data_IF_436353517198
#
_entry.id   IF_436353517198
#
_cell.length_a   1.000
_cell.length_b   1.000
_cell.length_c   1.000
_cell.angle_alpha   90.00
_cell.angle_beta   90.00
_cell.angle_gamma   90.00
#
_symmetry.space_group_name_H-M   'P 1'
#
loop_
_entity.id
_entity.type
_entity.pdbx_description
1 polymer ?
#
# COMPACT_ATOMS: atom_id res chain seq x y z
N UNK A 1 14.27 6.39 -8.78
CA UNK A 1 13.12 6.02 -8.73
C UNK A 1 12.56 5.85 -7.09
N UNK A 2 12.01 6.68 -6.91
CA UNK A 2 11.33 6.61 -5.39
C UNK A 2 10.80 5.39 -5.00
N UNK A 3 10.00 4.88 -5.15
CA UNK A 3 9.07 3.75 -4.86
C UNK A 3 10.26 2.67 -4.41
N UNK A 4 10.95 2.37 -5.93
CA UNK A 4 11.36 0.96 -5.52
C UNK A 4 12.92 1.51 -4.04
N UNK A 5 12.72 2.68 -4.19
CA UNK A 5 13.99 2.94 -3.27
C UNK A 5 13.48 2.57 -1.69
N UNK A 6 12.22 2.98 -1.43
CA UNK A 6 11.75 3.50 -0.52
C UNK A 6 11.33 1.30 -0.09
N UNK A 7 10.67 1.20 -1.14
CA UNK A 7 9.90 -0.19 -0.83
C UNK A 7 11.65 -1.46 -0.55
N UNK A 8 12.88 -0.89 -0.63
CA UNK A 8 13.58 -1.61 0.02
C UNK A 8 14.23 -1.18 0.98
N UNK A 9 13.84 0.11 1.25
CA UNK A 9 14.35 0.50 2.70
C UNK A 9 13.45 0.14 3.58
N UNK A 10 11.93 -0.10 3.08
CA UNK A 10 11.14 -0.96 3.68
C UNK A 10 11.80 -1.85 4.42
N UNK A 11 11.86 -2.94 3.49
CA UNK A 11 12.32 -4.48 4.00
C UNK A 11 13.68 -4.28 4.35
N UNK A 12 13.99 -3.63 4.24
CA UNK A 12 15.86 -3.82 5.23
C UNK A 12 15.20 -3.27 6.39
N UNK A 13 14.77 -2.41 6.72
CA UNK A 13 14.11 -1.95 8.28
C UNK A 13 13.72 -2.89 9.00
N UNK A 14 12.39 -3.65 8.46
CA UNK A 14 11.29 -4.53 8.63
C UNK A 14 11.63 -6.00 7.74
N UNK A 15 12.85 -6.95 8.51
CA UNK A 15 13.60 -7.80 7.27
C UNK A 15 12.60 -9.15 7.42
N UNK A 16 11.62 -9.09 8.40
CA UNK A 16 10.95 -10.78 8.88
C UNK A 16 9.59 -10.12 7.70
N UNK A 17 9.58 -9.18 7.07
CA UNK A 17 8.25 -9.20 6.18
C UNK A 17 8.49 -9.75 5.12
N UNK A 18 7.61 -10.71 4.84
CA UNK A 18 7.70 -11.72 3.15
C UNK A 18 7.50 -10.37 2.02
N UNK A 19 7.63 -10.54 1.71
CA UNK A 19 7.73 -9.93 0.01
C UNK A 19 9.34 -10.32 -0.81
N UNK A 20 8.32 -9.89 -1.62
CA UNK A 20 9.29 -10.71 -3.50
C UNK A 20 9.32 -9.88 -4.36
N UNK A 21 10.42 -10.13 -5.31
CA UNK A 21 9.87 -9.22 -6.88
C UNK A 21 9.75 -7.59 -6.46
N UNK A 22 10.46 -6.63 -5.45
CA UNK A 22 10.41 -5.75 -5.11
C UNK A 22 10.60 -4.78 -6.17
N UNK A 23 11.28 -4.92 -7.15
CA UNK A 23 11.53 -3.94 -8.26
C UNK A 23 10.93 -4.31 -9.10
N UNK A 24 10.01 -5.61 -10.00
CA UNK A 24 8.73 -5.82 -10.35
C UNK A 24 7.83 -4.67 -9.80
N UNK A 25 7.32 -4.74 -8.70
CA UNK A 25 6.38 -4.72 -8.27
C UNK A 25 6.37 -3.09 -7.86
N UNK A 26 7.41 -2.48 -7.61
CA UNK A 26 7.64 -1.23 -7.37
C UNK A 26 7.39 -0.42 -8.82
N UNK A 27 8.00 -1.07 -9.96
CA UNK A 27 7.59 -0.32 -11.30
C UNK A 27 6.55 0.09 -11.92
N UNK A 28 5.23 -0.98 -11.73
CA UNK A 28 4.09 -0.56 -11.80
C UNK A 28 3.71 0.61 -11.09
N UNK A 29 3.88 0.67 -9.90
CA UNK A 29 3.57 1.97 -8.81
C UNK A 29 4.19 3.22 -9.77
N UNK A 30 5.28 2.70 -9.90
CA UNK A 30 5.95 4.02 -10.59
C UNK A 30 6.01 4.87 -11.98
N UNK A 31 5.23 3.73 -12.64
CA UNK A 31 5.06 3.94 -14.28
C UNK A 31 3.33 5.04 -13.85
N UNK A 32 3.04 4.84 -12.63
CA UNK A 32 1.42 5.25 -12.90
C UNK A 32 1.15 6.76 -11.99
N UNK A 33 2.47 7.08 -11.69
CA UNK A 33 2.40 8.42 -10.85
C UNK A 33 2.33 9.36 -11.79
N UNK A 34 1.76 10.55 -11.30
CA UNK A 34 1.57 11.75 -12.15
C UNK A 34 2.61 12.58 -11.84
N UNK A 35 2.96 13.32 -13.35
CA UNK A 35 3.96 14.24 -12.83
C UNK A 35 4.34 14.84 -11.92
N UNK A 36 3.24 15.49 -11.05
CA UNK A 36 2.74 16.44 -9.72
C UNK A 36 2.97 15.11 -8.83
N UNK A 37 2.97 14.30 -8.64
CA UNK A 37 2.74 13.00 -7.52
C UNK A 37 4.01 13.01 -7.11
N UNK A 38 4.11 12.99 -5.55
CA UNK A 38 5.11 12.52 -4.82
C UNK A 38 4.44 11.17 -3.71
N UNK A 39 6.29 10.78 -3.79
CA UNK A 39 5.82 9.31 -3.27
C UNK A 39 6.04 9.94 -1.53
N UNK A 40 5.09 9.37 -0.28
CA UNK A 40 5.57 9.84 0.81
C UNK A 40 5.89 8.86 2.01
N UNK A 41 5.28 7.38 1.16
CA UNK A 41 5.84 6.40 2.14
C UNK A 41 5.67 5.10 1.36
N UNK A 42 6.34 4.30 1.67
CA UNK A 42 5.81 2.91 0.66
C UNK A 42 6.41 1.59 1.65
N UNK A 43 4.97 0.82 1.80
CA UNK A 43 5.50 -0.43 2.39
C UNK A 43 5.16 -1.67 1.66
N UNK A 44 5.24 -2.76 1.80
CA UNK A 44 5.13 -4.10 1.12
C UNK A 44 4.04 -5.04 2.06
N UNK A 45 3.59 -6.01 1.10
CA UNK A 45 3.19 -7.03 1.88
C UNK A 45 2.49 -8.10 1.32
N UNK A 46 1.87 -9.30 1.54
CA UNK A 46 1.08 -10.12 0.39
C UNK A 46 -0.31 -10.33 0.58
N UNK A 47 -0.90 -10.12 -0.76
CA UNK A 47 -2.17 -9.40 -0.68
C UNK A 47 -3.12 -10.83 0.01
N UNK A 48 -3.94 -10.53 0.71
CA UNK A 48 -5.08 -12.01 0.96
C UNK A 48 -4.47 -12.99 1.62
N UNK A 49 -3.41 -12.81 2.53
CA UNK A 49 -2.88 -13.67 3.43
C UNK A 49 -2.01 -14.75 2.62
N UNK A 50 -1.26 -15.17 1.85
CA UNK A 50 -0.71 -16.03 0.57
C UNK A 50 0.78 -15.99 0.61
N UNK A 51 1.51 -16.03 1.62
CA UNK A 51 2.78 -15.82 2.03
C UNK A 51 3.30 -17.24 1.24
N UNK A 52 2.76 -17.98 1.03
CA UNK A 52 3.62 -19.50 0.14
C UNK A 52 3.45 -19.02 -1.29
N UNK A 53 3.38 -17.63 -1.91
CA UNK A 53 2.75 -17.28 -2.93
C UNK A 53 3.78 -16.24 -3.59
N UNK A 54 4.81 -16.26 -3.79
CA UNK A 54 5.79 -15.62 -3.77
C UNK A 54 5.23 -14.53 -4.96
N UNK A 55 4.51 -14.59 -5.68
CA UNK A 55 4.01 -13.63 -6.71
C UNK A 55 2.56 -13.42 -5.95
N UNK A 56 2.24 -12.90 -4.62
CA UNK A 56 1.34 -12.20 -4.06
C UNK A 56 2.07 -10.71 -3.64
N UNK A 57 2.82 -10.21 -3.65
CA UNK A 57 3.28 -9.81 -3.24
C UNK A 57 3.19 -8.06 -3.82
N UNK A 58 2.55 -7.27 -2.83
CA UNK A 58 2.25 -5.83 -3.49
C UNK A 58 2.99 -5.00 -3.12
N UNK A 59 3.66 -3.45 -3.73
CA UNK A 59 4.30 -2.73 -3.70
C UNK A 59 2.96 -1.51 -3.38
N UNK A 60 2.51 -0.93 -1.76
CA UNK A 60 1.74 -0.22 -1.48
C UNK A 60 2.25 1.40 -1.19
N UNK A 61 1.94 2.75 -2.29
CA UNK A 61 2.88 3.52 -1.89
C UNK A 61 1.67 4.75 -1.73
N UNK A 62 2.14 5.39 -0.53
CA UNK A 62 0.95 6.40 -0.02
C UNK A 62 1.83 7.93 -0.53
N UNK A 63 0.98 8.43 -1.79
CA UNK A 63 1.52 9.90 -2.17
C UNK A 63 0.68 10.70 -1.68
N UNK A 64 1.10 11.97 -1.65
CA UNK A 64 -0.04 13.32 -1.92
C UNK A 64 -1.00 13.58 -2.15
N UNK A 65 -1.48 12.40 -2.67
CA UNK A 65 -3.03 12.47 -3.56
C UNK A 65 -3.73 11.14 -3.67
N UNK A 66 -3.18 9.65 -3.04
CA UNK A 66 -4.15 8.82 -2.64
C UNK A 66 -2.90 7.99 -2.54
N UNK A 67 -3.35 6.46 -2.14
CA UNK A 67 -2.58 5.09 -2.25
C UNK A 67 -2.99 4.35 -3.53
N UNK A 68 -1.73 4.12 -3.47
CA UNK A 68 -1.51 3.37 -4.95
C UNK A 68 -0.77 1.54 -4.26
N UNK A 69 -1.58 0.65 -4.87
CA UNK A 69 -1.21 -0.60 -4.66
C UNK A 69 -0.56 -1.47 -6.32
N UNK A 70 0.33 -1.81 -6.12
CA UNK A 70 1.06 -2.01 -7.88
C UNK A 70 1.84 -4.03 -7.49
N UNK A 71 1.17 -4.20 -8.58
CA UNK A 71 2.03 -6.23 -8.33
C UNK A 71 2.14 -6.13 -10.02
N UNK A 72 3.31 -6.63 -10.27
CA UNK A 72 3.15 -7.25 -11.71
C UNK A 72 3.16 -8.23 -11.94
N UNK A 73 2.28 -9.03 -12.90
CA UNK A 73 2.03 -10.30 -13.13
C UNK A 73 3.08 -11.41 -13.59
N UNK A 74 2.68 -13.12 -13.55
CA UNK A 74 3.65 -13.50 -13.51
C UNK A 74 4.05 -13.77 -15.15
N UNK A 75 3.35 -13.93 -15.82
CA UNK A 75 2.94 -13.86 -17.55
C UNK A 75 3.54 -12.88 -18.11
N UNK A 76 2.19 -12.00 -17.95
CA UNK A 76 2.10 -10.68 -18.95
C UNK A 76 1.01 -9.70 -18.20
N UNK A 77 1.63 -8.59 -18.30
CA UNK A 77 0.10 -7.27 -17.46
C UNK A 77 0.98 -7.11 -15.78
N UNK A 78 -0.41 -6.55 -15.10
CA UNK A 78 -0.45 -5.97 -13.69
C UNK A 78 -1.49 -5.78 -13.29
N UNK A 79 -1.49 -5.39 -12.39
CA UNK A 79 -2.77 -5.25 -11.33
C UNK A 79 -1.89 -3.90 -10.55
N UNK A 80 -3.33 -2.80 -10.48
CA UNK A 80 -2.60 -1.77 -9.68
C UNK A 80 -4.19 -1.70 -9.33
N UNK A 81 -4.06 -1.16 -8.16
CA UNK A 81 -5.29 -0.18 -7.15
C UNK A 81 -5.10 1.23 -6.79
N UNK A 82 -6.06 1.63 -7.17
CA UNK A 82 -5.18 3.59 -6.61
C UNK A 82 -7.02 3.84 -5.95
N UNK A 83 -7.01 3.86 -4.55
CA UNK A 83 -7.42 4.68 -3.45
C UNK A 83 -7.28 6.02 -3.37
N UNK A 84 -8.55 6.82 -3.53
CA UNK A 84 -8.69 7.80 -3.48
C UNK A 84 -9.23 8.21 -2.34
N UNK A 85 -8.60 9.35 -1.75
CA UNK A 85 -8.88 9.82 -0.13
C UNK A 85 -10.65 9.83 -0.03
N UNK A 86 -11.38 10.32 -0.86
CA UNK A 86 -12.93 10.12 -0.58
C UNK A 86 -13.16 8.05 -0.42
N UNK A 87 -12.05 7.65 -1.03
CA UNK A 87 -12.90 6.05 -1.37
C UNK A 87 -12.45 5.55 0.73
N UNK A 88 -11.70 5.85 0.90
CA UNK A 88 -11.02 4.96 2.19
C UNK A 88 -12.30 5.29 3.35
N UNK A 89 -12.48 4.25 3.82
CA UNK A 89 -13.09 4.54 5.26
C UNK A 89 -12.63 4.27 6.06
N UNK A 90 -11.88 3.08 6.51
CA UNK A 90 -11.21 2.95 7.84
C UNK A 90 -10.52 1.87 7.38
N UNK A 91 -9.50 1.51 8.76
CA UNK A 91 -7.90 0.92 8.80
C UNK A 91 -7.63 -0.11 9.95
N UNK A 92 -7.59 -1.20 9.52
CA UNK A 92 -7.47 -2.03 10.68
C UNK A 92 -5.85 -2.93 10.76
N UNK A 93 -5.34 -3.04 11.90
CA UNK A 93 -4.47 -3.50 11.90
C UNK A 93 -4.43 -4.69 12.84
N UNK A 94 -3.92 -6.09 12.68
CA UNK A 94 -3.82 -6.41 13.57
C UNK A 94 -2.42 -7.56 13.84
N UNK A 95 -1.89 -7.77 14.54
CA UNK A 95 -0.75 -8.28 15.49
C UNK A 95 -0.57 -9.56 15.67
N UNK A 96 0.08 -10.38 14.90
CA UNK A 96 0.53 -12.03 14.84
C UNK A 96 1.51 -12.08 16.39
N UNK A 97 2.18 -13.46 16.31
CA UNK A 97 3.16 -13.64 16.82
C UNK A 97 4.64 -12.87 16.24
N UNK A 98 4.57 -13.07 14.57
CA UNK A 98 5.80 -12.61 14.37
C UNK A 98 5.09 -11.56 12.98
N UNK A 99 4.15 -11.81 12.13
CA UNK A 99 3.74 -11.12 11.56
C UNK A 99 2.17 -10.58 11.65
N UNK A 100 2.11 -9.41 11.09
CA UNK A 100 0.62 -8.80 11.13
C UNK A 100 0.05 -8.54 9.99
N UNK A 101 -1.02 -7.89 10.15
CA UNK A 101 -1.79 -7.72 8.96
C UNK A 101 -2.57 -6.27 8.77
N UNK A 102 -2.62 -5.55 7.65
CA UNK A 102 -3.16 -4.08 7.52
C UNK A 102 -4.68 -4.38 7.01
N UNK A 103 -6.03 -3.82 6.69
CA UNK A 103 -6.59 -4.23 6.12
C UNK A 103 -6.94 -2.61 6.10
N UNK A 104 -6.93 -2.16 4.26
CA UNK A 104 -7.29 -0.90 4.25
C UNK A 104 -9.13 -0.97 4.03
N UNK A 105 -10.09 -0.71 4.42
CA UNK A 105 -11.43 -0.67 3.81
C UNK A 105 -11.83 0.54 3.10
N UNK A 106 -12.12 0.33 2.01
CA UNK A 106 -12.68 1.58 1.06
C UNK A 106 -13.98 1.47 0.81
N UNK A 107 -14.62 2.07 -0.13
CA UNK A 107 -16.16 2.10 -0.45
C UNK A 107 -16.35 1.14 -1.61
N UNK A 108 -15.23 0.25 -2.08
CA UNK A 108 -15.48 -0.80 -2.72
C UNK A 108 -15.38 -2.74 -2.40
N UNK A 109 -14.46 -2.44 -1.81
CA UNK A 109 -13.60 -3.47 -1.14
C UNK A 109 -13.01 -3.83 -0.35
N UNK A 110 -12.59 -4.49 0.57
CA UNK A 110 -11.43 -4.57 1.65
C UNK A 110 -10.06 -5.12 0.98
N UNK A 111 -8.76 -4.18 1.49
CA UNK A 111 -7.94 -4.30 0.63
C UNK A 111 -6.85 -4.91 2.06
N UNK A 112 -6.48 -6.36 2.16
CA UNK A 112 -6.11 -7.18 2.93
C UNK A 112 -4.34 -7.44 2.77
N UNK A 113 -3.36 -6.62 3.20
CA UNK A 113 -1.94 -7.25 3.46
C UNK A 113 -1.97 -8.13 4.30
N UNK A 114 -0.85 -8.90 4.53
CA UNK A 114 -0.44 -9.78 5.57
C UNK A 114 0.93 -10.44 5.38
N UNK A 115 1.54 -10.94 6.53
CA UNK A 115 2.74 -11.26 6.74
C UNK A 115 3.88 -10.09 6.57
N UNK A 116 3.50 -9.07 7.43
CA UNK A 116 4.37 -8.04 7.40
C UNK A 116 4.98 -8.27 8.91
N UNK A 117 6.74 -7.59 8.80
CA UNK A 117 7.02 -7.83 9.82
C UNK A 117 6.14 -6.81 11.62
N UNK A 118 5.45 -7.44 12.28
CA UNK A 118 5.02 -7.07 13.11
C UNK A 118 5.25 -5.68 13.17
N UNK A 119 6.69 -5.27 13.40
CA UNK A 119 7.25 -4.00 14.45
C UNK A 119 7.21 -2.67 12.94
N UNK A 120 6.62 -3.31 11.39
CA UNK A 120 5.75 -2.36 11.26
C UNK A 120 5.13 -1.59 11.33
N UNK A 121 4.02 -2.53 11.81
CA UNK A 121 2.33 -2.32 12.09
C UNK A 121 2.37 -0.58 12.22
N UNK A 122 2.71 -0.07 13.45
CA UNK A 122 2.48 1.48 14.08
C UNK A 122 3.42 1.71 13.23
N UNK A 123 3.95 2.00 12.20
CA UNK A 123 4.84 3.05 11.06
C UNK A 123 3.98 2.88 9.73
N UNK A 124 3.08 1.88 9.98
CA UNK A 124 2.23 1.60 8.89
C UNK A 124 1.41 2.57 9.10
N UNK A 125 0.27 2.15 10.10
CA UNK A 125 -1.14 2.96 10.73
C UNK A 125 -0.86 4.41 11.06
N UNK A 126 0.26 4.80 11.11
CA UNK A 126 0.79 5.99 11.54
C UNK A 126 0.60 6.76 10.21
N UNK A 127 1.64 6.20 9.28
CA UNK A 127 1.89 7.18 7.73
C UNK A 127 0.46 7.15 6.95
N UNK A 128 -0.37 5.50 6.96
CA UNK A 128 -1.50 5.84 6.59
C UNK A 128 -2.82 6.55 6.88
N UNK A 129 -2.81 6.98 8.50
CA UNK A 129 -4.08 7.43 8.86
C UNK A 129 -3.80 9.08 8.79
N UNK A 130 -2.55 9.59 8.89
CA UNK A 130 -2.38 10.99 9.33
C UNK A 130 -2.33 11.52 7.70
N UNK A 131 -1.87 10.26 6.63
CA UNK A 131 -2.10 10.95 5.19
C UNK A 131 -3.36 10.85 4.77
N UNK A 132 -4.27 9.64 5.21
CA UNK A 132 -6.03 10.01 4.70
C UNK A 132 -6.57 11.40 5.50
N UNK A 133 -6.54 11.72 6.79
CA UNK A 133 -6.92 12.72 7.73
C UNK A 133 -6.14 13.79 6.66
N UNK A 134 -4.86 14.42 6.60
CA UNK A 134 -4.32 15.16 5.86
C UNK A 134 -5.28 15.64 3.97
N UNK A 135 -4.97 14.32 3.37
CA UNK A 135 -5.76 14.50 2.36
C UNK A 135 -7.70 14.76 2.08
N UNK A 136 -7.75 14.16 3.41
CA UNK A 136 -9.46 14.32 3.51
C UNK A 136 -9.99 15.45 3.62
N UNK A 137 -8.81 16.82 4.05
CA UNK A 137 -8.96 17.71 4.68
C UNK A 137 -8.58 18.85 3.23
N UNK A 138 -7.34 18.25 2.68
CA UNK A 138 -7.45 19.06 1.61
C UNK A 138 -8.66 18.83 0.18
N UNK A 139 -9.09 17.46 -0.16
CA UNK A 139 -9.99 17.47 -0.75
C UNK A 139 -10.97 17.02 -0.16
N UNK A 140 -11.86 17.58 0.40
CA UNK A 140 -13.36 17.10 1.03
C UNK A 140 -14.54 16.46 -0.08
N UNK A 141 -14.98 15.58 0.28
CA UNK A 141 -16.08 14.68 -0.50
C UNK A 141 -16.78 15.99 -0.79
N UNK A 142 -17.35 16.02 -2.22
CA UNK A 142 -18.47 16.73 -2.64
C UNK A 142 -19.53 16.11 -2.81
N UNK A 143 -20.62 16.97 -3.38
CA UNK A 143 -22.32 16.02 -3.03
C UNK A 143 -22.19 15.18 -4.72
N UNK A 144 -20.98 15.42 -5.47
CA UNK A 144 -20.66 14.24 -6.58
C UNK A 144 -20.35 13.16 -6.26
N UNK A 145 -19.53 12.92 -4.88
CA UNK A 145 -18.81 11.64 -4.74
C UNK A 145 -19.70 11.10 -4.01
N UNK A 146 -20.79 11.53 -3.45
CA UNK A 146 -21.76 10.98 -2.21
C UNK A 146 -22.96 9.73 -3.30
N UNK A 147 -22.71 9.94 -4.19
CA UNK A 147 -23.67 8.99 -5.10
C UNK A 147 -23.02 8.14 -5.74
#
# INVERSE_FOLDING_TARGET
MAVLKNAKRFKKKFPLTIAWRLKSNSDVVEKHLNPDEEVKYVFVGQKNNRFYDIFSTCVIAITNKRILIGRKRVIFGYMLDSVMPYMYNDLNIKSGFIWGKVTIDTIKEELVFSNIDKAALSEIETNISESMIALKRKYPKSEKDEK
#
